data_IF_553300010793
#
_entry.id   IF_553300010793
#
_cell.length_a   1.000
_cell.length_b   1.000
_cell.length_c   1.000
_cell.angle_alpha   90.00
_cell.angle_beta   90.00
_cell.angle_gamma   90.00
#
_symmetry.space_group_name_H-M   'P 1'
#
loop_
_entity.id
_entity.type
_entity.pdbx_description
1 polymer ?
#
# COMPACT_ATOMS: atom_id res chain seq x y z
N UNK A 1 64.18 10.95 61.78
CA UNK A 1 63.58 11.66 60.64
C UNK A 1 62.77 10.50 59.98
N UNK A 2 62.21 9.39 60.59
CA UNK A 2 61.34 8.41 60.36
C UNK A 2 59.76 9.05 60.45
N UNK A 3 59.57 9.89 61.21
CA UNK A 3 57.94 9.67 61.52
C UNK A 3 57.27 10.90 60.79
N UNK A 4 58.21 12.00 60.34
CA UNK A 4 57.62 12.66 59.66
C UNK A 4 56.93 12.08 57.74
N UNK A 5 57.82 11.34 57.26
CA UNK A 5 57.62 10.87 55.75
C UNK A 5 56.20 9.76 56.19
N UNK A 6 55.90 8.94 57.37
CA UNK A 6 54.63 8.22 57.50
C UNK A 6 53.49 8.98 57.67
N UNK A 7 53.63 10.31 58.25
CA UNK A 7 52.23 11.33 58.55
C UNK A 7 52.13 12.10 57.03
N UNK A 8 53.20 12.21 56.42
CA UNK A 8 53.24 12.73 54.92
C UNK A 8 52.12 11.59 54.21
N UNK A 9 52.81 10.72 54.17
CA UNK A 9 52.57 9.39 53.34
C UNK A 9 50.85 9.24 53.38
N UNK A 10 50.40 9.05 54.73
CA UNK A 10 49.09 9.14 55.04
C UNK A 10 47.90 9.66 54.82
N UNK A 11 48.81 11.14 55.10
CA UNK A 11 48.00 12.43 54.90
C UNK A 11 47.63 12.52 52.99
N UNK A 12 48.56 11.76 52.10
CA UNK A 12 48.39 11.70 50.72
C UNK A 12 47.38 10.72 50.36
N UNK A 13 47.37 9.40 51.24
CA UNK A 13 46.23 8.38 51.23
C UNK A 13 44.87 9.19 51.71
N UNK A 14 45.10 10.21 52.67
CA UNK A 14 43.44 10.54 52.83
C UNK A 14 43.25 11.36 51.94
N UNK A 15 43.52 12.56 51.30
CA UNK A 15 43.43 12.85 50.11
C UNK A 15 42.93 12.19 48.78
N UNK A 16 43.53 10.72 48.27
CA UNK A 16 42.80 10.35 47.56
C UNK A 16 42.16 9.80 47.60
N UNK A 17 41.73 9.10 49.13
CA UNK A 17 40.42 8.78 49.53
C UNK A 17 38.97 9.63 49.35
N UNK A 18 39.38 10.24 49.98
CA UNK A 18 38.26 11.24 49.94
C UNK A 18 37.87 12.33 48.62
N UNK A 19 39.15 12.24 47.70
CA UNK A 19 38.53 12.66 46.44
C UNK A 19 38.21 11.67 45.49
N UNK A 20 38.66 10.23 45.91
CA UNK A 20 38.00 9.07 45.39
C UNK A 20 36.50 8.91 45.62
N UNK A 21 36.32 8.94 47.01
CA UNK A 21 34.78 8.87 47.45
C UNK A 21 34.15 10.01 47.18
N UNK A 22 34.14 11.13 46.82
CA UNK A 22 33.85 12.70 45.84
C UNK A 22 33.50 12.31 44.97
N UNK A 23 34.38 11.69 44.28
CA UNK A 23 34.50 11.15 42.83
C UNK A 23 33.31 10.24 42.60
N UNK A 24 33.25 9.25 43.42
CA UNK A 24 31.87 7.95 43.44
C UNK A 24 30.66 8.91 43.85
N UNK A 25 30.66 9.60 44.79
CA UNK A 25 29.35 11.05 45.16
C UNK A 25 29.11 11.17 43.74
N UNK A 26 29.51 12.01 42.86
CA UNK A 26 29.27 12.74 41.87
C UNK A 26 28.72 11.92 40.95
N UNK A 27 29.14 10.89 40.76
CA UNK A 27 28.30 9.67 39.63
C UNK A 27 27.49 9.30 40.10
N UNK A 28 27.16 8.89 41.49
CA UNK A 28 26.30 9.01 41.92
C UNK A 28 24.63 9.83 42.05
N UNK A 29 24.72 11.30 42.49
CA UNK A 29 24.15 12.06 42.62
C UNK A 29 23.76 12.16 40.84
N UNK A 30 25.10 12.11 39.66
CA UNK A 30 24.49 12.26 38.45
C UNK A 30 23.58 10.65 37.88
N UNK A 31 23.57 9.54 38.44
CA UNK A 31 23.23 8.60 38.33
C UNK A 31 21.60 8.93 38.87
N UNK A 32 21.44 9.25 40.17
CA UNK A 32 20.12 9.49 40.68
C UNK A 32 19.62 10.91 40.08
N UNK A 33 19.93 11.80 39.35
CA UNK A 33 19.67 13.07 38.55
C UNK A 33 18.96 12.33 37.39
N UNK A 34 19.76 11.58 36.37
CA UNK A 34 19.47 10.70 35.33
C UNK A 34 17.85 10.03 35.56
N UNK A 35 17.63 8.76 36.88
CA UNK A 35 17.00 8.17 37.08
C UNK A 35 15.75 8.26 37.68
N UNK A 36 15.50 9.52 38.30
CA UNK A 36 14.45 10.29 39.05
C UNK A 36 13.95 11.50 38.36
N UNK A 37 14.47 12.22 38.01
CA UNK A 37 14.42 13.72 37.90
C UNK A 37 13.84 13.82 36.16
N UNK A 38 15.09 12.87 35.23
CA UNK A 38 15.37 13.09 33.32
C UNK A 38 14.03 11.90 33.35
N UNK A 39 14.11 10.58 34.46
CA UNK A 39 13.07 8.95 33.90
C UNK A 39 12.06 9.28 33.01
N UNK A 40 11.24 10.22 33.72
CA UNK A 40 9.93 11.01 32.67
C UNK A 40 10.24 10.86 31.47
N UNK A 41 11.30 12.30 30.98
CA UNK A 41 11.38 12.91 29.90
C UNK A 41 12.38 11.72 28.99
N UNK A 42 13.35 10.88 29.64
CA UNK A 42 14.22 10.13 28.83
C UNK A 42 13.12 9.00 28.57
N UNK A 43 12.19 8.76 29.03
CA UNK A 43 11.33 6.99 28.71
C UNK A 43 10.51 7.66 27.87
N UNK A 44 9.92 9.33 27.86
CA UNK A 44 8.77 9.58 26.71
C UNK A 44 9.44 9.49 25.43
N UNK A 45 10.87 10.45 25.80
CA UNK A 45 12.05 9.94 24.67
C UNK A 45 12.52 9.15 23.81
N UNK A 46 12.70 8.04 24.46
CA UNK A 46 13.05 6.62 24.07
C UNK A 46 11.46 6.14 23.61
N UNK A 47 10.22 5.87 24.43
CA UNK A 47 9.08 5.41 23.31
C UNK A 47 8.52 6.13 22.23
N UNK A 48 8.78 7.77 22.32
CA UNK A 48 8.48 8.19 20.86
C UNK A 48 9.90 7.63 19.80
N UNK A 49 10.91 7.61 20.21
CA UNK A 49 11.54 7.54 19.53
C UNK A 49 11.86 5.58 18.63
N UNK A 50 10.91 4.91 19.99
CA UNK A 50 10.92 3.23 19.82
C UNK A 50 9.36 3.15 19.10
N UNK A 51 8.55 3.90 19.60
CA UNK A 51 7.03 3.60 18.66
C UNK A 51 6.78 4.26 17.50
N UNK A 52 7.44 3.57 16.63
CA UNK A 52 6.47 4.13 15.11
C UNK A 52 5.47 3.06 15.15
N UNK A 53 4.57 4.23 14.44
CA UNK A 53 3.17 4.08 14.19
C UNK A 53 3.45 3.20 12.78
N UNK A 54 2.42 2.50 12.63
CA UNK A 54 2.33 1.99 11.05
C UNK A 54 0.93 1.56 10.86
N UNK A 55 0.38 2.90 9.88
CA UNK A 55 -1.04 2.95 9.29
C UNK A 55 -1.40 1.67 8.79
N UNK A 56 -2.10 0.72 9.33
CA UNK A 56 -2.57 0.19 8.75
C UNK A 56 -3.70 -0.13 8.00
N UNK A 57 -4.27 -0.17 6.77
CA UNK A 57 -5.56 0.57 5.27
C UNK A 57 -6.08 -0.89 5.64
N UNK A 58 -7.60 -0.60 5.99
CA UNK A 58 -8.60 -1.74 5.71
C UNK A 58 -8.58 -2.02 3.78
N UNK A 59 -8.93 -3.24 3.38
CA UNK A 59 -9.30 -4.02 2.14
C UNK A 59 -10.47 -2.90 1.51
N UNK A 60 -9.85 -2.26 0.43
CA UNK A 60 -10.93 -1.49 -0.63
C UNK A 60 -12.07 -2.71 -0.93
N UNK A 61 -13.43 -2.05 -0.49
CA UNK A 61 -14.79 -2.66 -0.91
C UNK A 61 -14.85 -2.96 -2.27
N UNK A 62 -16.05 -4.18 -2.66
CA UNK A 62 -15.86 -4.42 -3.72
C UNK A 62 -16.85 -4.08 -4.45
N UNK A 63 -16.99 -4.31 -5.99
CA UNK A 63 -17.98 -3.48 -7.11
C UNK A 63 -18.62 -4.79 -7.46
N UNK A 64 -19.65 -5.50 -7.34
CA UNK A 64 -20.73 -6.35 -7.72
C UNK A 64 -21.97 -5.96 -8.65
N UNK A 65 -22.18 -6.82 -9.12
CA UNK A 65 -22.98 -6.77 -10.24
C UNK A 65 -24.74 -7.12 -9.91
N UNK A 66 -25.48 -6.96 -10.39
CA UNK A 66 -27.05 -6.88 -9.87
C UNK A 66 -27.45 -8.66 -9.11
N UNK A 67 -26.66 -9.78 -9.59
CA UNK A 67 -26.59 -10.70 -8.97
C UNK A 67 -25.29 -11.31 -8.72
N UNK A 68 -24.83 -10.24 -7.55
CA UNK A 68 -23.92 -10.45 -6.41
C UNK A 68 -22.58 -11.09 -7.43
N UNK A 69 -22.46 -11.14 -8.71
CA UNK A 69 -21.46 -11.29 -8.98
C UNK A 69 -20.19 -10.25 -9.02
N UNK A 70 -18.85 -10.69 -8.95
CA UNK A 70 -17.55 -9.44 -8.58
C UNK A 70 -17.05 -9.17 -10.07
N UNK A 71 -17.42 -7.94 -9.80
CA UNK A 71 -16.70 -6.62 -11.17
C UNK A 71 -15.65 -6.31 -10.72
N UNK A 72 -15.29 -5.83 -9.60
CA UNK A 72 -14.02 -5.57 -8.64
C UNK A 72 -13.56 -6.28 -7.62
N UNK A 73 -12.61 -6.32 -7.20
CA UNK A 73 -12.37 -7.60 -6.15
C UNK A 73 -11.19 -7.33 -5.45
N UNK A 74 -10.39 -6.88 -4.09
CA UNK A 74 -9.20 -6.63 -3.55
C UNK A 74 -8.62 -8.13 -3.51
N UNK A 75 -7.40 -7.94 -3.37
CA UNK A 75 -6.71 -9.70 -3.39
C UNK A 75 -5.56 -9.65 -2.42
N UNK A 76 -5.19 -10.33 -2.11
CA UNK A 76 -3.76 -10.10 -1.03
C UNK A 76 -2.59 -10.30 -2.10
N UNK A 77 -1.93 -9.24 -1.76
CA UNK A 77 -0.89 -9.39 -2.25
C UNK A 77 0.42 -8.74 -1.24
N UNK A 78 1.88 -9.32 -1.90
CA UNK A 78 3.23 -9.17 -0.92
C UNK A 78 3.72 -7.96 -1.41
N UNK A 79 4.12 -6.92 -0.39
CA UNK A 79 5.29 -5.86 -1.31
C UNK A 79 6.49 -6.49 -0.22
N UNK A 80 7.50 -6.22 -1.18
CA UNK A 80 8.88 -6.25 -0.61
C UNK A 80 9.32 -5.04 -0.46
N UNK A 81 9.67 -4.64 1.17
CA UNK A 81 10.09 -3.57 1.48
C UNK A 81 11.78 -3.97 1.65
N UNK A 82 12.93 -2.57 2.19
CA UNK A 82 13.81 -2.78 2.86
C UNK A 82 14.52 -2.00 3.49
N UNK A 83 15.39 -2.04 4.43
CA UNK A 83 15.82 -1.03 5.72
C UNK A 83 17.80 -1.42 5.13
N UNK A 84 17.98 -0.49 3.91
CA UNK A 84 18.98 0.04 3.32
C UNK A 84 20.44 -0.04 4.28
N UNK A 85 20.29 0.27 5.63
CA UNK A 85 21.02 0.62 6.64
C UNK A 85 21.31 -0.96 7.47
N UNK A 86 20.03 -1.56 7.10
CA UNK A 86 20.48 -2.84 8.14
C UNK A 86 21.29 -4.20 6.96
N UNK A 87 21.51 -3.71 5.95
CA UNK A 87 21.90 -4.84 4.29
C UNK A 87 23.77 -4.70 4.53
N UNK A 88 24.21 -5.73 5.11
CA UNK A 88 25.49 -6.10 4.79
C UNK A 88 25.85 -5.77 3.36
N UNK A 89 25.53 -6.42 2.66
CA UNK A 89 25.67 -6.65 0.91
C UNK A 89 24.80 -6.19 -0.12
N UNK A 90 24.94 -4.89 -0.45
CA UNK A 90 24.60 -4.36 -1.83
C UNK A 90 24.18 -5.15 -2.74
N UNK A 91 25.34 -5.39 -3.05
CA UNK A 91 25.04 -6.18 -4.75
C UNK A 91 25.30 -7.03 -4.75
N UNK A 92 25.13 -8.21 -4.05
CA UNK A 92 24.48 -9.92 -3.19
C UNK A 92 23.16 -9.71 -3.72
N UNK A 93 22.83 -8.83 -3.00
CA UNK A 93 20.97 -8.63 -2.48
C UNK A 93 20.44 -8.28 -3.92
N UNK A 94 20.93 -6.99 -4.06
CA UNK A 94 20.53 -6.57 -5.63
C UNK A 94 20.46 -7.74 -6.74
N UNK A 95 21.21 -8.39 -6.71
CA UNK A 95 21.36 -9.33 -7.89
C UNK A 95 20.79 -10.28 -7.89
N UNK A 96 20.62 -10.96 -6.72
CA UNK A 96 19.78 -11.93 -5.94
C UNK A 96 18.13 -11.82 -6.37
N UNK A 97 17.83 -10.63 -6.19
CA UNK A 97 16.42 -9.86 -5.71
C UNK A 97 15.90 -9.12 -7.47
N UNK A 98 16.85 -8.78 -7.92
CA UNK A 98 16.63 -8.68 -9.49
C UNK A 98 16.50 -9.94 -10.39
N UNK A 99 16.94 -11.05 -10.49
CA UNK A 99 16.50 -12.00 -10.95
C UNK A 99 15.29 -12.68 -10.67
N UNK A 100 14.42 -12.82 -9.59
CA UNK A 100 13.60 -13.01 -9.49
C UNK A 100 12.20 -12.11 -9.64
N UNK A 101 12.49 -11.23 -9.17
CA UNK A 101 11.54 -9.79 -9.84
C UNK A 101 11.60 -9.05 -10.97
N UNK A 102 12.74 -9.45 -11.97
CA UNK A 102 12.67 -8.52 -13.44
C UNK A 102 12.90 -7.56 -13.61
N UNK A 103 13.82 -6.87 -12.57
CA UNK A 103 14.30 -5.18 -12.27
C UNK A 103 15.63 -5.25 -12.45
N UNK A 104 15.74 -4.15 -13.08
CA UNK A 104 17.37 -3.72 -13.31
C UNK A 104 18.15 -3.61 -11.91
N UNK A 105 19.44 -4.88 -12.21
CA UNK A 105 20.31 -4.88 -10.43
C UNK A 105 20.82 -3.62 -9.92
N UNK A 106 21.08 -2.69 -11.42
CA UNK A 106 21.94 -1.53 -10.93
C UNK A 106 21.12 -0.29 -10.10
N UNK A 107 19.65 -0.41 -10.81
CA UNK A 107 19.03 0.40 -9.79
C UNK A 107 18.65 -0.38 -8.10
N UNK A 108 18.15 -1.14 -8.46
CA UNK A 108 17.93 -1.83 -6.78
C UNK A 108 18.89 -1.68 -6.33
N UNK A 109 20.73 -1.96 -6.51
CA UNK A 109 21.69 -1.98 -5.84
C UNK A 109 21.67 -0.15 -5.23
N UNK A 110 21.36 0.78 -6.08
CA UNK A 110 21.37 2.36 -5.73
C UNK A 110 20.24 2.47 -4.87
N UNK A 111 19.30 1.60 -4.86
CA UNK A 111 18.16 2.07 -3.65
C UNK A 111 18.60 1.31 -2.26
N UNK A 112 19.57 0.04 -2.55
CA UNK A 112 20.10 -0.81 -1.57
C UNK A 112 21.21 -0.21 -0.33
N UNK A 113 22.15 0.47 -1.09
CA UNK A 113 23.50 0.77 -0.77
C UNK A 113 22.75 2.39 0.13
N UNK A 114 21.59 3.00 -0.12
CA UNK A 114 21.61 3.97 0.71
C UNK A 114 21.22 4.09 2.18
N UNK A 115 21.45 4.80 2.78
CA UNK A 115 21.53 5.05 4.37
C UNK A 115 20.14 5.22 4.84
N UNK A 116 19.28 4.74 4.23
CA UNK A 116 17.52 5.13 4.73
C UNK A 116 17.09 4.00 5.04
N UNK A 117 15.97 4.03 6.60
CA UNK A 117 15.33 3.10 6.69
C UNK A 117 14.33 2.22 6.99
N UNK A 118 14.07 2.85 5.38
CA UNK A 118 12.89 2.66 4.31
C UNK A 118 13.14 3.00 2.89
N UNK A 119 13.16 1.55 2.26
CA UNK A 119 12.89 1.75 0.92
C UNK A 119 12.14 0.78 0.06
N UNK A 120 11.25 1.16 -1.21
CA UNK A 120 10.70 0.15 -1.31
C UNK A 120 11.05 -0.77 -2.43
N UNK A 121 11.46 -1.64 -2.31
CA UNK A 121 11.75 -2.99 -3.57
C UNK A 121 11.06 -2.99 -4.15
N UNK A 122 10.02 -3.99 -4.12
CA UNK A 122 8.88 -4.34 -5.38
C UNK A 122 7.84 -4.49 -4.83
N UNK A 123 6.54 -3.26 -5.01
CA UNK A 123 5.17 -3.98 -4.47
C UNK A 123 4.38 -5.00 -5.71
N UNK A 124 3.11 -5.08 -4.57
CA UNK A 124 2.48 -6.97 -5.34
C UNK A 124 3.03 -7.70 -6.26
N UNK A 125 3.86 -8.20 -5.42
CA UNK A 125 4.97 -9.23 -6.31
C UNK A 125 3.97 -10.75 -5.90
N UNK A 126 4.35 -11.49 -6.83
CA UNK A 126 3.35 -12.71 -7.15
C UNK A 126 3.82 -13.59 -5.64
N UNK A 127 3.00 -14.21 -4.78
CA UNK A 127 3.31 -15.41 -3.94
C UNK A 127 4.52 -15.91 -3.88
N UNK A 128 5.10 -16.52 -5.54
CA UNK A 128 5.86 -17.69 -5.72
C UNK A 128 7.27 -16.96 -5.55
N UNK A 129 7.38 -15.28 -5.98
CA UNK A 129 8.70 -15.06 -6.24
C UNK A 129 8.87 -14.07 -4.59
N UNK A 130 7.55 -13.86 -4.07
CA UNK A 130 7.61 -13.78 -2.34
C UNK A 130 8.70 -14.99 -1.58
N UNK A 131 7.94 -15.93 -1.72
CA UNK A 131 8.53 -17.23 -0.98
C UNK A 131 10.01 -16.97 -1.56
N UNK A 132 10.25 -17.42 -2.78
CA UNK A 132 11.86 -17.44 -2.96
C UNK A 132 12.42 -16.56 -2.82
N UNK A 133 11.91 -15.23 -2.42
CA UNK A 133 12.52 -14.36 -1.50
C UNK A 133 12.87 -14.45 0.01
N UNK A 134 11.60 -14.80 0.19
CA UNK A 134 12.19 -15.50 1.97
C UNK A 134 13.05 -16.56 2.16
N UNK A 135 13.44 -17.79 1.10
CA UNK A 135 14.51 -18.40 1.24
C UNK A 135 15.40 -17.64 1.49
N UNK A 136 15.79 -16.94 0.67
CA UNK A 136 17.54 -16.20 0.44
C UNK A 136 17.85 -15.39 2.15
N UNK A 137 17.03 -15.05 3.12
CA UNK A 137 17.24 -15.15 4.29
C UNK A 137 18.22 -13.70 4.55
N UNK A 138 17.86 -12.70 3.79
CA UNK A 138 18.46 -11.58 3.87
C UNK A 138 18.08 -10.48 4.74
N UNK A 139 19.28 -10.05 5.40
CA UNK A 139 18.97 -9.22 6.50
C UNK A 139 18.95 -7.71 6.14
N UNK A 140 17.44 -7.09 6.45
CA UNK A 140 17.37 -6.02 6.06
C UNK A 140 15.96 -6.09 5.10
N UNK A 141 15.69 -7.71 4.92
CA UNK A 141 14.29 -7.15 3.58
C UNK A 141 13.43 -7.54 4.50
N UNK A 142 12.14 -7.30 4.11
CA UNK A 142 11.14 -7.04 4.95
C UNK A 142 9.57 -7.60 3.86
N UNK A 143 8.64 -7.82 4.28
CA UNK A 143 7.79 -8.34 3.74
C UNK A 143 6.20 -7.60 4.11
N UNK A 144 5.48 -7.05 3.22
CA UNK A 144 4.52 -6.46 4.07
C UNK A 144 3.51 -6.93 3.34
N UNK A 145 2.03 -7.20 3.77
CA UNK A 145 0.94 -7.58 3.62
C UNK A 145 0.27 -6.58 2.79
N UNK A 146 0.26 -6.40 1.49
CA UNK A 146 -1.00 -5.00 0.82
C UNK A 146 -1.75 -5.68 0.33
N UNK A 147 -2.43 -4.97 -0.33
CA UNK A 147 -3.72 -5.18 -1.34
C UNK A 147 -3.36 -4.70 -2.95
N UNK A 148 -3.80 -5.91 -3.83
CA UNK A 148 -4.07 -5.21 -5.07
C UNK A 148 -5.54 -5.20 -5.80
N UNK A 149 -5.99 -4.14 -6.12
CA UNK A 149 -7.49 -4.21 -6.96
C UNK A 149 -7.05 -5.18 -8.00
N UNK A 150 -8.09 -5.77 -8.12
CA UNK A 150 -8.33 -6.62 -9.37
C UNK A 150 -9.40 -6.94 -9.58
N UNK A 151 -9.79 -6.77 -10.83
CA UNK A 151 -10.64 -7.23 -12.30
C UNK A 151 -10.54 -8.52 -12.87
N UNK A 152 -11.91 -9.16 -12.09
CA UNK A 152 -12.23 -10.86 -12.65
C UNK A 152 -12.26 -10.81 -13.78
N UNK A 153 -13.41 -9.73 -14.79
CA UNK A 153 -13.79 -9.77 -15.92
C UNK A 153 -12.98 -8.80 -17.22
N UNK A 154 -11.38 -8.87 -16.83
CA UNK A 154 -10.76 -7.87 -17.21
C UNK A 154 -11.48 -6.79 -17.94
N UNK A 155 -11.79 -6.36 -19.33
CA UNK A 155 -12.51 -5.86 -20.22
C UNK A 155 -14.10 -5.27 -19.75
N UNK A 156 -14.65 -6.31 -19.28
CA UNK A 156 -16.02 -5.90 -18.89
C UNK A 156 -16.56 -4.94 -18.35
N UNK A 157 -17.11 -3.89 -18.34
CA UNK A 157 -18.07 -2.70 -18.16
C UNK A 157 -16.79 -2.13 -17.30
N UNK A 158 -15.85 -1.96 -18.37
CA UNK A 158 -14.46 -1.05 -17.73
C UNK A 158 -14.00 0.37 -17.41
N UNK A 159 -15.13 0.78 -18.37
CA UNK A 159 -15.25 2.19 -18.63
C UNK A 159 -16.89 2.96 -17.62
N UNK A 160 -17.44 2.11 -17.04
CA UNK A 160 -17.99 1.90 -16.38
C UNK A 160 -17.06 2.06 -14.62
N UNK A 161 -17.24 0.87 -14.29
CA UNK A 161 -16.20 0.18 -13.21
C UNK A 161 -15.21 1.21 -12.88
N UNK A 162 -13.98 1.46 -13.90
CA UNK A 162 -13.16 2.22 -14.01
C UNK A 162 -12.20 1.58 -13.36
N UNK A 163 -11.06 2.11 -12.78
CA UNK A 163 -9.49 1.77 -12.39
C UNK A 163 -8.75 2.10 -11.07
N UNK A 164 -7.93 1.61 -10.24
CA UNK A 164 -7.85 2.40 -8.82
C UNK A 164 -5.77 2.68 -9.62
N UNK A 165 -5.11 3.57 -8.65
CA UNK A 165 -4.02 3.77 -9.13
C UNK A 165 -3.28 2.81 -7.98
N UNK A 166 -1.82 3.24 -8.08
CA UNK A 166 -0.51 2.69 -7.45
C UNK A 166 -1.30 3.14 -6.11
N UNK A 167 -1.41 3.91 -5.16
CA UNK A 167 -2.15 3.71 -3.90
C UNK A 167 -3.63 3.60 -3.77
N UNK A 168 -4.24 2.56 -4.32
CA UNK A 168 -5.48 1.68 -4.54
C UNK A 168 -6.71 3.20 -3.90
N UNK A 169 -6.53 4.39 -4.46
CA UNK A 169 -7.32 5.57 -5.04
C UNK A 169 -8.21 5.30 -6.17
N UNK A 170 -9.58 5.24 -6.32
CA UNK A 170 -10.21 5.36 -7.37
C UNK A 170 -9.83 6.63 -8.23
N UNK A 171 -9.37 6.48 -9.91
CA UNK A 171 -9.30 6.99 -10.63
C UNK A 171 -9.79 7.67 -11.85
N UNK A 172 -11.09 6.61 -12.59
CA UNK A 172 -11.93 6.96 -13.01
C UNK A 172 -13.32 6.00 -12.83
N UNK A 173 -14.46 5.90 -13.20
CA UNK A 173 -15.29 5.91 -13.18
C UNK A 173 -16.02 5.52 -11.63
N UNK A 174 -16.95 4.39 -11.30
CA UNK A 174 -17.63 4.41 -9.93
C UNK A 174 -16.53 3.86 -8.98
N UNK A 175 -15.49 3.77 -9.52
CA UNK A 175 -14.09 3.22 -8.71
C UNK A 175 -13.71 4.88 -8.06
N UNK A 176 -13.59 5.85 -8.46
CA UNK A 176 -13.41 7.10 -8.73
C UNK A 176 -14.87 8.21 -7.85
N UNK A 177 -15.97 7.90 -8.60
CA UNK A 177 -16.99 8.18 -7.81
C UNK A 177 -17.32 7.88 -6.63
N UNK A 178 -17.68 6.35 -5.83
CA UNK A 178 -17.21 6.00 -4.82
C UNK A 178 -16.22 5.91 -3.67
N UNK A 179 -14.92 6.76 -4.36
CA UNK A 179 -13.85 6.18 -3.32
C UNK A 179 -13.62 6.20 -1.94
N UNK A 180 -14.89 7.44 -1.65
CA UNK A 180 -14.77 7.24 0.17
C UNK A 180 -16.03 6.24 0.25
N UNK A 181 -16.66 5.65 -0.33
CA UNK A 181 -17.38 4.48 0.46
C UNK A 181 -16.23 3.20 0.00
N UNK A 182 -15.56 3.10 -0.94
CA UNK A 182 -15.07 1.87 -1.40
C UNK A 182 -13.73 1.74 -0.50
N UNK A 183 -13.43 3.00 -0.25
CA UNK A 183 -12.10 3.16 0.77
C UNK A 183 -12.04 2.28 2.09
N UNK A 184 -11.23 1.41 2.26
CA UNK A 184 -10.98 1.16 3.71
C UNK A 184 -10.63 2.19 4.67
N UNK A 185 -11.24 2.03 5.94
CA UNK A 185 -10.59 2.89 6.67
C UNK A 185 -9.37 2.26 7.67
N UNK A 186 -8.48 3.42 7.96
CA UNK A 186 -6.86 3.37 8.77
C UNK A 186 -7.24 3.43 9.56
N UNK A 187 -6.20 2.73 10.58
CA UNK A 187 -5.83 2.31 11.88
C UNK A 187 -4.52 2.57 11.93
N UNK A 188 -3.93 3.73 12.99
CA UNK A 188 -2.89 4.05 13.69
C UNK A 188 -2.37 3.34 14.04
N UNK A 189 -1.40 1.89 14.07
CA UNK A 189 -1.48 1.11 15.32
C UNK A 189 0.12 1.46 15.78
N UNK A 190 0.06 1.16 16.76
CA UNK A 190 1.31 1.56 17.83
C UNK A 190 2.07 -0.16 17.51
N UNK A 191 3.31 0.00 17.41
CA UNK A 191 4.01 -1.42 17.22
C UNK A 191 5.10 -1.40 17.43
N UNK A 192 5.50 -1.60 18.62
CA UNK A 192 6.83 -2.45 19.41
C UNK A 192 7.55 -3.22 18.10
N UNK A 193 8.64 -2.93 17.79
CA UNK A 193 9.22 -3.86 16.94
C UNK A 193 10.48 -4.20 17.43
N UNK A 194 10.44 -5.94 18.12
CA UNK A 194 11.50 -6.47 18.49
C UNK A 194 12.45 -6.30 17.38
N UNK A 195 13.91 -6.32 18.18
CA UNK A 195 15.34 -5.96 18.05
C UNK A 195 15.22 -6.81 16.42
N UNK A 196 14.34 -7.19 16.18
CA UNK A 196 14.50 -8.61 14.76
C UNK A 196 13.32 -7.71 13.76
N UNK A 197 12.65 -6.77 13.98
CA UNK A 197 11.78 -5.96 13.33
C UNK A 197 10.34 -6.91 12.75
N UNK A 198 9.97 -8.02 13.21
CA UNK A 198 8.77 -8.67 13.06
C UNK A 198 7.69 -7.51 14.03
N UNK A 199 6.71 -7.37 13.35
CA UNK A 199 5.74 -6.53 13.56
C UNK A 199 4.59 -7.54 13.67
N UNK A 200 4.02 -6.87 15.25
CA UNK A 200 2.87 -7.86 15.93
C UNK A 200 1.77 -7.72 15.36
N UNK A 201 1.21 -9.28 14.85
CA UNK A 201 0.16 -9.30 13.92
C UNK A 201 -1.16 -8.19 14.41
N UNK A 202 -1.67 -7.58 13.93
CA UNK A 202 -2.63 -6.65 14.27
C UNK A 202 -4.11 -7.72 14.06
N UNK A 203 -4.17 -8.55 15.06
CA UNK A 203 -5.86 -9.13 14.73
C UNK A 203 -6.77 -9.28 13.69
N UNK A 204 -6.52 -10.12 12.89
CA UNK A 204 -7.49 -10.37 11.88
C UNK A 204 -8.64 -9.84 11.46
N UNK A 205 -9.42 -9.83 13.01
CA UNK A 205 -10.65 -9.06 13.33
C UNK A 205 -10.57 -7.53 13.06
N UNK A 206 -9.82 -7.19 13.69
CA UNK A 206 -9.48 -5.69 13.50
C UNK A 206 -9.41 -4.93 11.76
N UNK A 207 -8.59 -5.90 11.28
CA UNK A 207 -8.25 -5.37 10.08
C UNK A 207 -9.41 -5.84 8.80
N UNK A 208 -10.47 -7.05 9.40
CA UNK A 208 -12.14 -6.82 8.98
C UNK A 208 -12.77 -5.66 9.11
N UNK A 209 -12.67 -4.93 10.16
CA UNK A 209 -13.38 -3.58 10.49
C UNK A 209 -13.08 -2.50 9.77
N UNK A 210 -11.87 -2.69 9.35
CA UNK A 210 -11.39 -1.33 8.53
C UNK A 210 -11.61 -1.56 7.09
N UNK A 211 -12.38 -2.60 6.71
CA UNK A 211 -13.08 -3.26 5.52
C UNK A 211 -14.05 -1.95 4.74
N UNK A 212 -13.57 -1.24 3.26
CA UNK A 212 -14.41 -0.66 3.07
C UNK A 212 -15.79 -0.80 2.27
N UNK A 213 -16.89 -0.05 2.36
CA UNK A 213 -18.28 -0.80 2.19
C UNK A 213 -18.01 -1.41 0.65
N UNK A 214 -19.10 -2.30 0.27
CA UNK A 214 -19.17 -2.67 -1.15
C UNK A 214 -20.08 -2.14 -1.71
N UNK A 215 -20.15 -1.98 -3.21
CA UNK A 215 -21.18 -1.41 -3.86
C UNK A 215 -22.10 -1.88 -4.60
N UNK A 216 -23.29 -2.28 -4.72
CA UNK A 216 -23.77 -3.39 -5.91
C UNK A 216 -24.22 -2.75 -6.96
N UNK A 217 -24.41 -2.91 -8.57
CA UNK A 217 -24.69 -2.19 -9.34
C UNK A 217 -26.07 -2.46 -9.82
N UNK A 218 -26.88 -2.19 -10.91
CA UNK A 218 -28.00 -2.34 -11.62
C UNK A 218 -27.46 -3.23 -12.42
N UNK A 219 -26.23 -3.08 -13.30
CA UNK A 219 -25.81 -3.76 -14.03
C UNK A 219 -25.63 -4.98 -14.30
N UNK A 220 -26.52 -5.88 -15.40
CA UNK A 220 -25.87 -7.34 -15.16
C UNK A 220 -25.12 -8.08 -16.23
N UNK A 221 -24.42 -8.85 -15.42
CA UNK A 221 -22.72 -8.87 -16.17
C UNK A 221 -22.86 -10.35 -17.67
N UNK A 222 -24.54 -10.29 -17.80
CA UNK A 222 -24.30 -11.50 -18.99
C UNK A 222 -25.20 -10.25 -19.73
N UNK A 223 -25.82 -9.39 -19.61
CA UNK A 223 -26.40 -8.14 -20.66
C UNK A 223 -24.99 -7.49 -21.04
N UNK A 224 -24.22 -7.09 -20.50
CA UNK A 224 -23.49 -6.46 -20.21
C UNK A 224 -22.17 -7.25 -21.52
N UNK A 225 -22.02 -7.97 -21.49
CA UNK A 225 -20.96 -9.16 -21.95
C UNK A 225 -21.41 -9.15 -23.46
N UNK A 226 -22.76 -9.35 -23.84
CA UNK A 226 -23.49 -9.60 -24.73
C UNK A 226 -23.58 -7.92 -25.59
N UNK A 227 -24.19 -7.38 -24.94
CA UNK A 227 -24.26 -5.71 -25.48
C UNK A 227 -22.25 -5.59 -25.79
N UNK A 228 -20.90 -5.46 -24.92
CA UNK A 228 -19.91 -5.25 -25.62
C UNK A 228 -19.78 -6.34 -26.70
N UNK A 229 -19.83 -7.43 -26.56
CA UNK A 229 -19.33 -8.38 -27.76
C UNK A 229 -20.16 -7.81 -29.12
N UNK A 230 -21.52 -7.77 -28.93
CA UNK A 230 -22.38 -7.30 -30.30
C UNK A 230 -21.94 -6.24 -30.65
N UNK A 231 -21.31 -5.30 -29.68
CA UNK A 231 -20.82 -3.97 -30.30
C UNK A 231 -19.33 -3.66 -30.81
N UNK A 232 -18.66 -4.59 -30.21
CA UNK A 232 -17.23 -4.97 -30.52
C UNK A 232 -17.30 -5.42 -32.25
N UNK A 233 -18.67 -6.26 -32.39
CA UNK A 233 -18.93 -6.98 -33.74
C UNK A 233 -19.09 -6.18 -34.84
N UNK A 234 -19.91 -5.16 -34.37
CA UNK A 234 -20.70 -4.17 -35.38
C UNK A 234 -19.41 -2.97 -35.39
N UNK A 235 -19.36 -2.34 -34.41
CA UNK A 235 -17.79 -1.59 -34.88
C UNK A 235 -16.95 -2.18 -35.85
N UNK A 236 -16.01 -3.26 -35.67
CA UNK A 236 -15.30 -3.84 -36.44
C UNK A 236 -16.01 -4.08 -38.02
N UNK A 237 -17.18 -4.79 -38.17
CA UNK A 237 -17.88 -4.89 -39.73
C UNK A 237 -18.09 -3.20 -40.22
N UNK A 238 -18.36 -2.65 -39.32
CA UNK A 238 -18.49 -1.38 -40.09
C UNK A 238 -17.22 -0.55 -40.19
N UNK A 239 -16.00 -0.81 -39.43
CA UNK A 239 -15.05 -0.23 -39.52
C UNK A 239 -15.17 1.37 -38.66
N UNK A 240 -15.75 1.57 -37.67
CA UNK A 240 -16.25 2.61 -37.26
C UNK A 240 -15.08 3.05 -36.04
N UNK A 241 -15.16 4.33 -35.91
CA UNK A 241 -14.27 4.73 -34.31
C UNK A 241 -14.43 4.29 -33.16
N UNK A 242 -15.36 4.76 -33.14
CA UNK A 242 -16.22 4.13 -31.53
C UNK A 242 -17.54 3.36 -31.59
N UNK A 243 -18.13 3.44 -30.24
CA UNK A 243 -19.54 3.00 -30.23
C UNK A 243 -19.77 2.92 -28.91
N UNK A 244 -20.86 2.95 -28.38
CA UNK A 244 -21.81 2.71 -27.27
C UNK A 244 -23.06 1.94 -27.65
N UNK A 245 -23.75 1.26 -26.30
CA UNK A 245 -24.78 0.77 -26.37
C UNK A 245 -25.01 0.64 -24.72
N UNK A 246 -26.34 1.59 -24.30
CA UNK A 246 -27.19 1.52 -23.06
C UNK A 246 -28.51 0.52 -23.12
N UNK A 247 -28.86 -0.27 -22.42
CA UNK A 247 -29.85 -1.17 -21.89
C UNK A 247 -30.11 -0.54 -20.42
N UNK A 248 -32.10 -0.04 -20.61
CA UNK A 248 -32.18 0.26 -19.70
C UNK A 248 -33.69 -0.17 -19.39
N UNK A 249 -33.79 -0.76 -17.66
CA UNK A 249 -34.92 -1.09 -18.03
C UNK A 249 -35.90 0.13 -17.49
N UNK A 250 -37.44 0.20 -18.44
CA UNK A 250 -37.95 1.55 -18.50
C UNK A 250 -38.54 1.88 -17.18
N UNK A 251 -39.27 0.68 -16.80
CA UNK A 251 -39.82 1.31 -15.10
C UNK A 251 -39.45 1.42 -14.00
N UNK A 252 -38.39 0.85 -14.13
CA UNK A 252 -37.31 1.48 -12.85
C UNK A 252 -35.95 2.65 -13.50
N UNK A 253 -35.66 2.51 -13.91
CA UNK A 253 -34.66 3.31 -14.75
C UNK A 253 -33.55 2.70 -14.35
N UNK A 254 -33.18 1.55 -14.39
CA UNK A 254 -31.96 0.65 -13.63
C UNK A 254 -31.29 0.84 -15.30
N UNK A 255 -30.04 0.73 -14.88
CA UNK A 255 -29.40 0.68 -16.30
C UNK A 255 -28.90 -1.01 -16.28
N UNK A 256 -29.00 -2.08 -17.33
CA UNK A 256 -28.61 -3.43 -16.99
C UNK A 256 -27.29 -3.27 -17.96
N UNK A 257 -26.98 -2.38 -19.00
CA UNK A 257 -25.48 -2.65 -19.57
C UNK A 257 -25.50 -1.53 -19.98
N UNK A 258 -24.17 -0.60 -20.11
CA UNK A 258 -23.59 0.59 -20.46
C UNK A 258 -22.35 0.01 -21.14
N UNK A 259 -22.40 -0.10 -22.49
CA UNK A 259 -20.80 -0.79 -23.42
C UNK A 259 -20.42 0.36 -24.12
N UNK A 260 -18.81 -0.13 -24.16
CA UNK A 260 -18.39 0.96 -24.84
C UNK A 260 -17.64 0.31 -25.79
N UNK A 261 -16.83 0.63 -26.76
CA UNK A 261 -15.79 0.66 -27.63
C UNK A 261 -15.24 1.67 -28.41
N UNK A 262 -13.69 1.77 -28.02
CA UNK A 262 -12.83 0.87 -28.42
C UNK A 262 -12.84 0.30 -26.31
N UNK A 263 -12.47 -1.02 -26.13
CA UNK A 263 -12.10 -1.73 -24.53
C UNK A 263 -11.09 -1.49 -24.03
N UNK A 264 -10.52 -1.44 -22.74
CA UNK A 264 -9.43 -1.24 -22.12
C UNK A 264 -9.77 -2.00 -21.21
N UNK A 265 -8.42 -3.31 -20.48
CA UNK A 265 -8.14 -4.06 -19.33
C UNK A 265 -7.77 -2.93 -18.10
N UNK A 266 -8.62 -2.96 -16.83
CA UNK A 266 -8.14 -1.99 -16.23
C UNK A 266 -7.39 -2.83 -15.26
N UNK A 267 -6.78 -4.27 -15.34
CA UNK A 267 -5.44 -4.63 -14.84
C UNK A 267 -4.38 -4.39 -15.26
N UNK A 268 -4.57 -3.86 -16.47
CA UNK A 268 -2.98 -3.44 -16.97
C UNK A 268 -3.31 -1.79 -17.96
N UNK A 269 -4.21 -0.76 -17.43
CA UNK A 269 -4.63 0.17 -17.42
C UNK A 269 -3.41 1.03 -18.23
N UNK A 270 -2.31 1.30 -17.57
CA UNK A 270 -0.99 1.66 -18.30
C UNK A 270 -0.59 1.84 -20.12
N UNK A 271 -0.99 0.70 -20.71
CA UNK A 271 -0.70 0.38 -21.89
C UNK A 271 -1.98 0.70 -22.77
N UNK A 272 -2.61 1.65 -22.38
CA UNK A 272 -4.12 2.59 -23.15
C UNK A 272 -3.91 3.58 -23.27
N UNK A 273 -4.26 4.27 -24.38
CA UNK A 273 -4.36 5.85 -24.36
C UNK A 273 -5.51 6.60 -23.43
N UNK A 274 -5.47 7.37 -22.56
CA UNK A 274 -6.50 8.18 -22.09
C UNK A 274 -7.73 8.34 -22.53
N UNK A 275 -8.10 8.42 -23.84
CA UNK A 275 -8.85 8.64 -24.61
C UNK A 275 -9.98 7.08 -24.65
N UNK A 276 -9.43 6.59 -24.30
CA UNK A 276 -9.56 5.21 -24.12
C UNK A 276 -11.01 4.98 -22.68
N UNK A 277 -10.66 5.36 -22.06
CA UNK A 277 -11.01 5.47 -20.57
C UNK A 277 -12.20 6.21 -20.08
N UNK A 278 -12.58 7.22 -21.44
CA UNK A 278 -13.54 7.74 -21.30
C UNK A 278 -15.33 6.70 -21.40
N UNK A 279 -15.80 7.47 -20.46
CA UNK A 279 -17.74 6.27 -20.64
C UNK A 279 -18.10 7.94 -21.49
N UNK A 280 -18.21 7.15 -22.86
CA UNK A 280 -18.85 8.04 -23.73
C UNK A 280 -20.22 8.46 -23.98
N UNK A 281 -20.98 7.28 -23.47
CA UNK A 281 -22.27 7.89 -22.79
C UNK A 281 -22.41 8.94 -21.85
N UNK A 282 -21.48 9.38 -21.13
CA UNK A 282 -21.40 10.59 -20.08
C UNK A 282 -21.19 11.28 -20.72
N UNK A 283 -20.05 11.95 -21.42
CA UNK A 283 -19.12 12.58 -21.35
C UNK A 283 -19.08 13.44 -22.66
N UNK A 284 -19.73 12.07 -23.73
CA UNK A 284 -19.38 12.93 -25.05
C UNK A 284 -20.96 13.29 -25.73
N UNK A 285 -21.33 14.60 -26.35
CA UNK A 285 -22.42 14.97 -26.84
C UNK A 285 -22.48 14.86 -28.51
N UNK A 286 -23.56 14.36 -28.66
CA UNK A 286 -23.85 14.22 -30.41
C UNK A 286 -25.10 14.25 -30.31
N UNK A 287 -25.26 15.08 -32.10
CA UNK A 287 -26.66 15.43 -32.23
C UNK A 287 -27.54 14.26 -32.48
N UNK A 288 -28.67 14.24 -32.06
CA UNK A 288 -29.70 12.85 -31.74
C UNK A 288 -30.42 12.56 -33.23
N UNK A 289 -30.07 13.24 -34.13
CA UNK A 289 -31.05 13.24 -35.13
C UNK A 289 -32.21 12.99 -34.92
N UNK A 290 -32.88 11.93 -36.02
CA UNK A 290 -34.05 11.79 -36.41
C UNK A 290 -34.54 10.79 -35.16
N UNK A 291 -33.76 10.37 -33.88
CA UNK A 291 -33.90 9.66 -32.35
C UNK A 291 -34.62 10.76 -31.64
N UNK A 292 -34.94 12.17 -32.19
CA UNK A 292 -35.67 13.28 -30.86
C UNK A 292 -37.01 12.85 -31.75
N UNK A 293 -37.36 13.14 -33.03
CA UNK A 293 -38.56 13.04 -33.66
C UNK A 293 -40.05 12.39 -32.47
N UNK A 294 -38.98 11.73 -31.75
CA UNK A 294 -40.34 10.86 -30.89
C UNK A 294 -41.07 11.89 -29.69
N UNK A 295 -40.09 12.95 -29.24
CA UNK A 295 -40.69 13.55 -28.61
C UNK A 295 -41.08 15.51 -29.42
N UNK A 296 -40.93 15.85 -30.60
CA UNK A 296 -41.25 16.73 -31.25
C UNK A 296 -42.16 16.34 -32.67
#
# INVERSE_FOLDING_TARGET
MSKDLNKTMKQRIIVVQVLMVSLIFLMGAKSFDIQVFKAHELTQKAENDYARHVIVKGERGQILDRSMNKLATSIDAISITACPFKIKDPGIAARKLSKILNINAKKLQKTLSSQRMFAWVARRVSPNQASQIRQLNFTGIYFENDSKRFYPNRNLAAQVIGFTGADDSGLEGFEFKYNSVLEGSSLKVRINRDGNGRILDLDKKKRAQLKGNSIVLTIDKKIQFLSEQTLEKTVKAHRAKSGMVLVMRPQTGEFLSIAHFPEFNPNNFKGYESAVFRNRAVTDAFEPGSAMKVFT
#
